data_IF_620565608946
#
_entry.id   IF_620565608946
#
_cell.length_a   1.000
_cell.length_b   1.000
_cell.length_c   1.000
_cell.angle_alpha   90.00
_cell.angle_beta   90.00
_cell.angle_gamma   90.00
#
_symmetry.space_group_name_H-M   'P 1'
#
loop_
_entity.id
_entity.type
_entity.pdbx_description
1 polymer ?
#
# COMPACT_ATOMS: atom_id res chain seq x y z
N UNK A 1 1.66 25.04 -12.66
CA UNK A 1 1.85 23.41 -12.56
C UNK A 1 2.35 23.18 -13.61
N UNK A 2 3.36 22.30 -13.83
CA UNK A 2 4.36 21.31 -14.88
C UNK A 2 2.55 20.51 -15.59
N UNK A 3 2.33 20.57 -16.68
CA UNK A 3 0.95 20.07 -17.05
C UNK A 3 1.21 18.71 -17.03
N UNK A 4 2.57 17.76 -16.96
CA UNK A 4 2.45 16.61 -16.64
C UNK A 4 2.44 15.94 -15.29
N UNK A 5 2.23 16.82 -14.22
CA UNK A 5 2.71 16.88 -12.97
C UNK A 5 1.72 15.33 -12.34
N UNK A 6 0.74 15.52 -12.89
CA UNK A 6 -0.49 14.70 -12.39
C UNK A 6 -0.37 13.08 -13.10
N UNK A 7 0.10 13.70 -14.08
CA UNK A 7 0.34 11.97 -15.30
C UNK A 7 1.49 11.17 -14.93
N UNK A 8 2.39 11.93 -14.68
CA UNK A 8 3.70 11.47 -13.84
C UNK A 8 3.71 10.78 -12.39
N UNK A 9 2.82 11.12 -11.54
CA UNK A 9 2.95 11.38 -10.05
C UNK A 9 2.15 10.20 -10.11
N UNK A 10 1.04 10.02 -10.75
CA UNK A 10 -0.69 8.61 -10.95
C UNK A 10 0.55 7.48 -11.53
N UNK A 11 1.40 7.88 -12.65
CA UNK A 11 2.76 6.57 -13.23
C UNK A 11 3.33 5.65 -12.31
N UNK A 12 4.04 6.68 -11.20
CA UNK A 12 4.57 6.68 -10.13
C UNK A 12 3.83 5.69 -8.85
N UNK A 13 2.64 5.99 -8.83
CA UNK A 13 2.00 5.31 -7.63
C UNK A 13 1.29 4.50 -8.37
N UNK A 14 1.21 4.28 -9.54
CA UNK A 14 0.87 2.78 -10.25
C UNK A 14 1.81 1.46 -10.12
N UNK A 15 2.81 2.60 -10.56
CA UNK A 15 3.93 1.47 -10.56
C UNK A 15 4.97 0.93 -8.96
N UNK A 16 4.31 1.95 -8.05
CA UNK A 16 4.98 1.61 -6.81
C UNK A 16 4.06 0.72 -6.66
N UNK A 17 2.70 0.68 -6.68
CA UNK A 17 1.87 -0.44 -6.25
C UNK A 17 1.53 -1.79 -6.88
N UNK A 18 2.00 -1.27 -8.14
CA UNK A 18 2.00 -2.59 -8.96
C UNK A 18 3.45 -3.62 -8.21
N UNK A 19 4.69 -3.06 -8.07
CA UNK A 19 5.40 -3.57 -7.68
C UNK A 19 5.86 -4.36 -6.20
N UNK A 20 4.66 -3.57 -5.31
CA UNK A 20 4.18 -4.09 -3.55
C UNK A 20 3.17 -4.95 -3.75
N UNK A 21 2.38 -5.26 -5.13
CA UNK A 21 1.14 -6.44 -4.97
C UNK A 21 1.97 -7.75 -5.23
N UNK A 22 2.77 -7.67 -6.23
CA UNK A 22 3.57 -8.44 -7.14
C UNK A 22 5.43 -9.05 -6.24
N UNK A 23 5.35 -8.09 -5.19
CA UNK A 23 6.82 -8.63 -4.51
C UNK A 23 6.91 -9.76 -4.36
N UNK A 24 7.77 -10.72 -4.52
CA UNK A 24 7.82 -12.40 -3.88
C UNK A 24 7.94 -12.06 -2.24
N UNK A 25 7.62 -13.03 -1.82
CA UNK A 25 7.87 -12.79 -0.11
C UNK A 25 8.63 -14.78 0.49
N UNK A 26 9.43 -14.04 1.28
CA UNK A 26 10.58 -15.15 1.15
C UNK A 26 10.24 -15.48 2.66
N UNK A 27 10.50 -17.16 3.03
CA UNK A 27 10.42 -17.84 4.10
C UNK A 27 11.72 -16.42 5.13
N UNK A 28 11.29 -16.32 6.30
CA UNK A 28 12.39 -15.51 6.90
C UNK A 28 13.36 -16.99 7.65
N UNK A 29 14.63 -15.98 7.34
CA UNK A 29 15.86 -17.73 7.41
C UNK A 29 16.15 -17.53 9.11
N UNK A 30 15.96 -16.32 9.90
CA UNK A 30 15.86 -16.40 11.23
C UNK A 30 15.04 -16.64 12.06
N UNK A 31 14.49 -17.44 11.35
CA UNK A 31 12.82 -17.88 12.50
C UNK A 31 12.68 -19.62 11.90
N UNK A 32 12.53 -20.23 13.42
CA UNK A 32 11.79 -21.47 12.89
C UNK A 32 11.59 -22.08 14.92
N UNK A 33 10.63 -22.89 14.50
CA UNK A 33 10.05 -23.44 15.84
C UNK A 33 9.58 -24.94 15.34
N UNK A 34 9.73 -25.51 14.04
CA UNK A 34 9.19 -26.73 13.75
C UNK A 34 8.08 -27.23 13.25
N UNK A 35 7.17 -25.67 13.76
CA UNK A 35 5.80 -26.32 13.30
C UNK A 35 5.41 -25.17 11.77
N UNK A 36 5.42 -24.16 11.79
CA UNK A 36 5.44 -23.22 10.75
C UNK A 36 6.39 -22.72 10.41
N UNK A 37 6.38 -21.70 9.07
CA UNK A 37 7.04 -20.72 8.76
C UNK A 37 6.70 -19.24 9.16
N UNK A 38 7.71 -18.47 8.97
CA UNK A 38 7.55 -16.88 8.68
C UNK A 38 7.95 -16.51 7.67
N UNK A 39 7.45 -15.27 7.15
CA UNK A 39 7.63 -15.05 6.40
C UNK A 39 8.50 -13.52 6.27
N UNK A 40 9.07 -12.79 5.91
CA UNK A 40 10.16 -11.63 6.21
C UNK A 40 9.03 -10.56 5.94
N UNK A 41 7.88 -10.74 4.78
CA UNK A 41 7.05 -9.10 4.49
C UNK A 41 5.99 -9.50 4.88
N UNK A 42 5.03 -8.47 5.81
CA UNK A 42 3.67 -8.47 5.68
C UNK A 42 2.87 -8.75 4.49
N UNK A 43 1.92 -10.00 4.62
CA UNK A 43 0.66 -9.97 3.45
C UNK A 43 0.14 -9.21 2.81
N UNK A 44 -0.43 -8.00 4.05
CA UNK A 44 -1.19 -6.95 3.68
C UNK A 44 -0.77 -5.64 4.40
N UNK A 45 -0.40 -4.44 4.07
CA UNK A 45 -0.72 -3.07 4.98
C UNK A 45 -1.10 -2.24 4.02
N UNK A 46 -1.70 -1.03 4.85
CA UNK A 46 -2.11 0.43 4.69
C UNK A 46 -2.04 0.79 2.87
N UNK A 47 -0.72 0.27 2.67
CA UNK A 47 -0.07 0.50 1.09
C UNK A 47 -0.40 -0.26 0.26
N UNK A 48 -1.06 -1.37 0.44
CA UNK A 48 -2.27 -2.35 -0.17
C UNK A 48 -3.67 -2.41 -0.54
N UNK A 49 -4.17 -1.08 -0.51
CA UNK A 49 -5.37 -0.63 -0.66
C UNK A 49 -5.23 -0.09 -2.35
N UNK A 50 -6.16 -0.03 -2.39
CA UNK A 50 -6.49 0.11 -4.14
C UNK A 50 -6.59 2.05 -4.04
N UNK A 51 -5.23 2.52 -5.08
CA UNK A 51 -5.26 4.04 -5.15
C UNK A 51 -6.48 5.02 -5.04
N UNK A 52 -7.47 4.11 -5.95
CA UNK A 52 -8.54 4.92 -6.11
C UNK A 52 -9.64 5.07 -4.64
N UNK A 53 -9.16 3.92 -3.48
CA UNK A 53 -9.25 4.69 -2.35
C UNK A 53 -9.15 5.30 -1.77
N UNK A 54 -8.01 5.55 -1.94
CA UNK A 54 -7.13 6.91 -1.16
C UNK A 54 -7.11 8.17 -1.77
N UNK A 55 -7.20 8.37 -3.36
CA UNK A 55 -7.04 9.46 -4.10
C UNK A 55 -8.47 9.62 -5.11
N UNK A 56 -8.61 10.95 -5.23
CA UNK A 56 -9.52 11.26 -6.16
C UNK A 56 -8.34 11.30 -7.47
N UNK A 57 -8.78 10.46 -8.35
CA UNK A 57 -7.94 10.15 -9.55
C UNK A 57 -8.54 10.78 -10.92
N UNK A 58 -9.69 12.38 -10.73
CA UNK A 58 -10.20 13.20 -11.47
C UNK A 58 -9.15 14.13 -11.32
N UNK A 59 -7.98 14.65 -12.21
CA UNK A 59 -7.27 15.54 -12.45
C UNK A 59 -7.78 16.99 -12.17
N UNK A 60 -9.35 17.19 -12.51
CA UNK A 60 -10.17 18.31 -12.67
C UNK A 60 -10.15 18.63 -11.10
N UNK A 61 -11.11 17.77 -10.63
CA UNK A 61 -11.29 17.86 -9.16
C UNK A 61 -9.69 17.95 -8.02
N UNK A 62 -8.86 17.22 -8.63
CA UNK A 62 -7.47 17.19 -7.71
C UNK A 62 -6.49 17.02 -8.13
N UNK A 63 -6.08 18.21 -8.98
CA UNK A 63 -5.04 18.68 -9.56
C UNK A 63 -3.66 18.23 -9.33
N UNK A 64 -3.61 18.71 -8.11
CA UNK A 64 -2.51 18.29 -7.06
C UNK A 64 -1.97 16.49 -6.66
N UNK A 65 -3.15 15.72 -6.87
CA UNK A 65 -3.33 14.17 -6.57
C UNK A 65 -2.72 13.69 -4.97
N UNK A 66 -3.67 14.80 -4.24
CA UNK A 66 -3.94 14.97 -2.97
C UNK A 66 -4.43 13.26 -2.26
N UNK A 67 -3.69 13.23 -1.48
CA UNK A 67 -4.21 11.75 -0.52
C UNK A 67 -6.07 12.50 0.04
N UNK A 68 -6.83 11.65 -0.35
CA UNK A 68 -8.44 12.02 -0.12
C UNK A 68 -9.08 11.36 1.38
N UNK A 69 -8.32 10.20 1.27
CA UNK A 69 -8.92 9.17 2.46
C UNK A 69 -7.63 8.58 2.99
N UNK A 70 -7.01 8.79 3.74
CA UNK A 70 -5.68 8.11 4.49
C UNK A 70 -6.17 7.29 5.04
N UNK A 71 -5.33 5.76 4.85
CA UNK A 71 -4.89 4.92 5.50
C UNK A 71 -4.16 4.25 6.16
N UNK A 72 -5.03 4.08 7.85
CA UNK A 72 -3.56 4.04 8.77
C UNK A 72 -3.06 2.78 9.09
N UNK A 73 -3.51 1.06 8.91
CA UNK A 73 -3.75 0.15 9.33
C UNK A 73 -4.51 -0.80 8.56
N UNK A 74 -3.71 -1.84 8.01
CA UNK A 74 -4.84 -2.69 7.70
C UNK A 74 -4.55 -3.86 8.98
N UNK A 75 -5.00 -4.18 9.99
CA UNK A 75 -4.94 -4.99 11.14
C UNK A 75 -6.50 -5.40 11.17
N UNK A 76 -6.93 -7.01 11.75
CA UNK A 76 -7.57 -7.30 12.52
C UNK A 76 -7.44 -8.32 13.72
N UNK A 77 -6.78 -6.74 14.37
CA UNK A 77 -7.21 -6.87 15.82
C UNK A 77 -7.97 -7.07 16.48
N UNK A 78 -8.70 -7.64 17.56
CA UNK A 78 -9.93 -7.21 18.65
C UNK A 78 -8.95 -5.98 19.15
N UNK A 79 -9.83 -4.20 19.37
CA UNK A 79 -9.64 -3.44 19.88
C UNK A 79 -9.21 -3.94 21.20
N UNK A 80 -8.36 -4.12 22.13
CA UNK A 80 -7.84 -4.59 23.55
C UNK A 80 -9.01 -3.75 24.35
N UNK A 81 -10.07 -4.62 24.82
CA UNK A 81 -10.91 -4.12 25.78
C UNK A 81 -9.81 -4.38 27.26
N UNK A 82 -8.64 -3.68 27.66
CA UNK A 82 -8.24 -3.57 28.82
C UNK A 82 -9.44 -2.45 29.58
#
# INVERSE_FOLDING_TARGET
>A
MNPDFFSHSLGGLRARRTGLVNRPNAIDPAWFNGIFERYVNPVITADHVLLSWRYDLDERSNPYLLESLGVNAASCAPAGVD
#
